data_IF_424566542518
#
_entry.id   IF_424566542518
#
_cell.length_a   1.000
_cell.length_b   1.000
_cell.length_c   1.000
_cell.angle_alpha   90.00
_cell.angle_beta   90.00
_cell.angle_gamma   90.00
#
_symmetry.space_group_name_H-M   'P 1'
#
loop_
_entity.id
_entity.type
_entity.pdbx_description
1 polymer ?
#
# COMPACT_ATOMS: atom_id res chain seq x y z
N UNK A 1 17.55 -6.53 1.96
CA UNK A 1 17.16 -5.58 0.36
C UNK A 1 15.63 -4.85 0.30
N UNK A 2 15.86 -4.12 -0.75
CA UNK A 2 14.34 -3.39 -0.95
C UNK A 2 13.55 -4.41 -1.24
N UNK A 3 13.35 -5.80 -1.68
CA UNK A 3 11.79 -6.76 -1.74
C UNK A 3 11.50 -6.73 -0.67
N UNK A 4 12.76 -7.49 0.89
CA UNK A 4 12.11 -7.09 1.93
C UNK A 4 11.48 -5.49 2.60
N UNK A 5 11.63 -4.33 2.52
CA UNK A 5 11.61 -3.17 2.96
C UNK A 5 10.18 -2.97 1.94
N UNK A 6 10.01 -3.37 0.88
CA UNK A 6 8.55 -2.86 0.21
C UNK A 6 7.54 -4.02 0.60
N UNK A 7 8.02 -5.43 0.77
CA UNK A 7 7.00 -6.29 1.83
C UNK A 7 6.35 -6.09 3.17
N UNK A 8 7.34 -5.36 4.04
CA UNK A 8 7.13 -4.44 5.37
C UNK A 8 6.67 -3.31 5.02
N UNK A 9 6.64 -2.56 4.71
CA UNK A 9 5.77 -1.48 4.35
C UNK A 9 4.50 -2.12 3.88
N UNK A 10 4.12 -3.02 3.10
CA UNK A 10 2.88 -3.16 2.54
C UNK A 10 2.22 -4.12 3.21
N UNK A 11 3.01 -4.89 3.75
CA UNK A 11 2.24 -6.03 5.16
C UNK A 11 1.54 -5.50 5.98
N UNK A 12 2.18 -4.28 6.72
CA UNK A 12 1.63 -3.48 7.48
C UNK A 12 0.54 -3.06 7.40
N UNK A 13 -0.06 -3.30 5.87
CA UNK A 13 -1.22 -2.11 5.67
C UNK A 13 -2.24 -3.18 5.05
N UNK A 14 -1.96 -4.53 5.19
CA UNK A 14 -2.88 -5.92 4.50
C UNK A 14 -3.52 -6.67 5.74
N UNK A 15 -3.07 -5.85 6.81
CA UNK A 15 -2.94 -7.30 8.02
C UNK A 15 -4.20 -8.29 8.07
N UNK A 16 -4.34 -9.38 8.25
CA UNK A 16 -5.31 -10.67 8.07
C UNK A 16 -6.61 -10.65 6.91
N UNK A 17 -5.86 -10.61 5.67
CA UNK A 17 -6.63 -10.85 4.52
C UNK A 17 -7.17 -12.46 4.81
N UNK A 18 -8.02 -12.97 5.61
CA UNK A 18 -8.64 -13.96 5.85
C UNK A 18 -8.42 -15.39 4.33
N UNK A 19 -7.52 -15.75 4.35
CA UNK A 19 -6.94 -17.18 3.46
C UNK A 19 -8.02 -18.16 2.75
N UNK A 20 -8.74 -17.44 2.04
CA UNK A 20 -9.58 -18.34 1.54
C UNK A 20 -9.36 -18.06 -0.35
N UNK A 21 -9.40 -19.31 -1.03
CA UNK A 21 -8.75 -19.11 -2.34
C UNK A 21 -9.95 -18.60 -3.12
N UNK A 22 -10.96 -17.77 -2.88
CA UNK A 22 -11.77 -17.03 -3.37
C UNK A 22 -11.52 -15.57 -3.48
N UNK A 23 -10.66 -15.34 -3.06
CA UNK A 23 -10.12 -14.04 -2.30
C UNK A 23 -9.34 -13.27 -3.09
N UNK A 24 -8.11 -13.76 -3.65
CA UNK A 24 -6.82 -13.59 -4.27
C UNK A 24 -7.26 -12.83 -5.48
N UNK A 25 -8.46 -12.89 -6.23
CA UNK A 25 -9.34 -12.45 -7.43
C UNK A 25 -9.75 -11.21 -7.66
N UNK A 26 -10.37 -11.40 -5.68
CA UNK A 26 -10.80 -10.20 -5.59
C UNK A 26 -10.28 -8.88 -5.35
N UNK A 27 -9.12 -9.44 -4.03
CA UNK A 27 -8.12 -8.27 -3.78
C UNK A 27 -7.29 -7.92 -5.15
N UNK A 28 -6.99 -8.68 -5.69
CA UNK A 28 -6.21 -8.13 -7.35
C UNK A 28 -6.99 -7.30 -7.78
N UNK A 29 -8.14 -7.16 -8.20
CA UNK A 29 -9.11 -6.21 -8.92
C UNK A 29 -9.37 -5.45 -7.58
N UNK A 30 -9.59 -5.49 -6.38
CA UNK A 30 -9.76 -4.19 -5.64
C UNK A 30 -8.43 -3.54 -5.71
N UNK A 31 -7.76 -3.72 -5.28
CA UNK A 31 -5.96 -3.12 -5.80
C UNK A 31 -5.68 -2.80 -6.82
N UNK A 32 -6.27 -3.29 -8.31
CA UNK A 32 -6.18 -2.39 -9.52
C UNK A 32 -7.31 -1.46 -9.56
N UNK A 33 -8.80 -0.94 -8.86
CA UNK A 33 -9.54 -0.18 -8.64
C UNK A 33 -8.37 1.09 -7.94
N UNK A 34 -8.01 0.30 -6.56
CA UNK A 34 -7.18 1.53 -5.99
C UNK A 34 -6.82 2.23 -6.88
N UNK A 35 -5.19 1.33 -7.84
CA UNK A 35 -4.76 2.60 -8.29
C UNK A 35 -5.14 2.85 -9.14
N UNK A 36 -6.34 2.83 -10.17
CA UNK A 36 -7.21 3.44 -11.09
C UNK A 36 -7.57 4.69 -10.41
N UNK A 37 -7.74 4.85 -8.92
CA UNK A 37 -7.93 6.31 -8.47
C UNK A 37 -7.05 7.05 -7.74
N UNK A 38 -5.94 6.39 -8.17
CA UNK A 38 -4.87 7.19 -7.81
C UNK A 38 -4.16 8.40 -9.21
N UNK A 39 -3.69 9.44 -8.41
CA UNK A 39 -3.07 10.39 -9.65
C UNK A 39 -2.02 9.52 -10.48
N UNK A 40 -1.61 10.42 -11.69
CA UNK A 40 -0.88 9.37 -12.35
C UNK A 40 0.74 9.19 -12.00
N UNK A 41 1.16 10.37 -11.46
CA UNK A 41 2.41 10.57 -10.47
C UNK A 41 2.49 9.58 -9.63
N UNK A 42 1.43 9.69 -8.78
CA UNK A 42 1.07 8.53 -7.71
C UNK A 42 1.03 7.42 -7.94
N UNK A 43 0.42 6.77 -8.70
CA UNK A 43 0.36 5.27 -9.27
C UNK A 43 1.94 4.30 -9.91
N UNK A 44 2.38 5.75 -10.71
CA UNK A 44 3.63 5.16 -10.62
C UNK A 44 5.05 5.28 -9.56
N UNK A 45 4.93 6.11 -8.56
CA UNK A 45 5.37 5.95 -7.78
C UNK A 45 4.86 4.73 -6.64
N UNK A 46 3.79 4.19 -6.87
CA UNK A 46 3.26 3.23 -6.23
C UNK A 46 3.75 2.02 -6.55
N UNK A 47 3.37 1.94 -8.40
CA UNK A 47 3.80 0.90 -8.97
C UNK A 47 5.13 0.39 -9.34
N UNK A 48 6.41 1.01 -9.48
CA UNK A 48 7.59 1.25 -9.04
C UNK A 48 8.29 0.80 -7.80
N UNK A 49 7.30 0.64 -6.85
CA UNK A 49 7.82 0.31 -5.48
C UNK A 49 7.54 -0.77 -5.22
N UNK A 50 6.17 -1.23 -5.38
CA UNK A 50 5.66 -2.09 -4.97
C UNK A 50 5.62 -3.81 -6.12
N UNK A 51 5.85 -3.30 -7.46
CA UNK A 51 5.69 -4.37 -8.43
C UNK A 51 6.96 -4.45 -9.03
N UNK A 52 7.86 -3.19 -9.07
CA UNK A 52 9.34 -3.66 -9.49
C UNK A 52 10.33 -3.14 -8.47
N UNK A 53 10.27 -3.27 -7.40
CA UNK A 53 10.84 -3.43 -6.19
C UNK A 53 11.97 -2.54 -6.24
N UNK A 54 11.41 -1.06 -6.85
CA UNK A 54 12.65 -0.06 -7.12
C UNK A 54 13.13 0.45 -5.41
N UNK A 55 13.65 1.21 -5.51
CA UNK A 55 14.17 2.29 -3.97
C UNK A 55 13.79 3.15 -4.49
N UNK A 56 14.06 4.02 -2.93
CA UNK A 56 13.18 5.35 -3.08
C UNK A 56 14.01 6.45 -3.53
N UNK A 57 15.50 6.08 -3.56
CA UNK A 57 16.22 7.00 -4.69
C UNK A 57 15.88 6.82 -6.10
N UNK A 58 15.76 5.13 -6.41
CA UNK A 58 15.69 4.84 -8.21
C UNK A 58 14.41 5.43 -8.27
N UNK A 59 12.99 5.54 -7.59
CA UNK A 59 11.91 6.16 -8.32
C UNK A 59 12.00 7.86 -7.92
N UNK A 60 12.79 8.89 -6.78
CA UNK A 60 13.05 9.72 -7.25
C UNK A 60 14.09 9.89 -8.76
N UNK A 61 14.72 9.44 -8.81
CA UNK A 61 15.75 9.95 -10.02
C UNK A 61 14.82 9.48 -11.64
N UNK A 62 14.17 8.37 -11.28
CA UNK A 62 13.27 8.03 -12.26
C UNK A 62 11.85 9.24 -12.78
N UNK A 63 11.18 9.34 -12.09
CA UNK A 63 10.36 10.75 -11.66
C UNK A 63 10.84 11.89 -11.64
N UNK A 64 12.07 12.18 -11.48
CA UNK A 64 12.68 13.44 -11.35
C UNK A 64 12.02 14.11 -10.36
N UNK A 65 11.73 13.78 -8.76
CA UNK A 65 11.52 14.21 -7.69
C UNK A 65 12.52 13.94 -6.83
N UNK A 66 12.22 14.71 -5.40
CA UNK A 66 12.77 14.63 -4.08
C UNK A 66 12.42 12.89 -3.72
N UNK A 67 13.34 12.62 -2.60
CA UNK A 67 13.36 11.00 -2.13
C UNK A 67 11.71 11.78 -0.63
N UNK A 68 12.37 12.72 -0.36
CA UNK A 68 11.26 13.58 0.60
C UNK A 68 9.25 13.19 -0.12
N UNK A 69 9.15 13.59 -1.39
CA UNK A 69 8.24 13.81 -2.06
C UNK A 69 7.86 12.01 -2.30
N UNK A 70 8.69 11.16 -2.40
CA UNK A 70 8.42 9.77 -2.62
C UNK A 70 8.00 8.95 -1.61
N UNK A 71 9.15 9.43 -0.33
CA UNK A 71 8.30 9.02 1.37
C UNK A 71 7.23 9.37 1.34
N UNK A 72 6.76 10.68 1.27
CA UNK A 72 5.68 11.31 1.66
C UNK A 72 4.39 10.47 0.78
N UNK A 73 4.25 10.21 -0.63
CA UNK A 73 3.67 9.52 -1.25
C UNK A 73 3.18 8.27 -0.98
N UNK A 74 4.13 7.51 -0.35
CA UNK A 74 4.24 6.15 -0.49
C UNK A 74 3.17 6.21 0.91
N UNK A 75 3.62 6.48 2.07
CA UNK A 75 3.07 6.88 3.38
C UNK A 75 1.31 7.04 3.19
N UNK A 76 1.12 8.03 2.31
CA UNK A 76 0.28 8.64 2.30
C UNK A 76 -1.08 7.71 1.18
N UNK A 77 -0.30 6.72 0.29
CA UNK A 77 -0.80 6.24 -0.51
C UNK A 77 -1.21 4.69 0.36
N UNK A 78 -0.31 4.53 0.92
CA UNK A 78 -0.69 3.20 2.29
C UNK A 78 -1.65 3.16 2.99
N UNK A 79 -2.03 4.53 3.73
CA UNK A 79 -2.84 4.77 4.19
C UNK A 79 -4.58 4.54 4.01
N UNK A 80 -4.43 5.26 2.21
CA UNK A 80 -5.54 5.47 1.37
C UNK A 80 -5.76 3.96 0.95
N UNK A 81 -4.76 3.10 0.89
CA UNK A 81 -5.79 1.79 0.72
C UNK A 81 -5.94 0.49 1.82
N UNK A 82 -5.30 1.17 2.77
CA UNK A 82 -5.99 0.40 4.25
C UNK A 82 -7.35 0.83 3.99
N UNK A 83 -7.89 2.10 3.99
CA UNK A 83 -9.23 2.77 4.53
C UNK A 83 -10.00 2.03 3.13
N UNK A 84 -9.57 1.85 1.68
CA UNK A 84 -9.55 1.52 0.68
C UNK A 84 -9.85 -0.43 0.98
N UNK A 85 -9.12 -0.80 1.34
CA UNK A 85 -9.49 -2.34 1.11
C UNK A 85 -10.50 -2.80 2.75
N UNK A 86 -10.59 -1.96 3.58
CA UNK A 86 -11.69 -1.47 4.98
C UNK A 86 -13.09 -1.70 4.43
N UNK A 87 -13.10 -0.51 3.29
CA UNK A 87 -14.53 0.21 2.84
C UNK A 87 -15.01 -1.25 1.61
N UNK A 88 -13.92 -1.74 1.56
CA UNK A 88 -14.56 -2.90 0.22
C UNK A 88 -14.75 -4.32 1.23
N UNK A 89 -14.83 -4.36 2.37
CA UNK A 89 -15.01 -5.25 3.64
C UNK A 89 -13.96 -6.91 2.97
N UNK A 90 -12.60 -6.25 2.56
CA UNK A 90 -11.98 -7.39 1.90
C UNK A 90 -10.82 -7.21 3.18
N UNK A 91 -10.88 -6.83 3.80
CA UNK A 91 -10.23 -6.82 5.44
C UNK A 91 -11.04 -6.22 6.21
N UNK A 92 -10.50 -6.90 7.01
CA UNK A 92 -11.18 -6.81 8.70
C UNK A 92 -10.06 -6.10 9.80
N UNK A 93 -9.80 -5.18 9.76
CA UNK A 93 -8.95 -4.77 11.08
C UNK A 93 -9.75 -4.65 12.35
N UNK A 94 -9.42 -5.64 13.18
CA UNK A 94 -9.67 -5.87 14.54
C UNK A 94 -8.64 -4.53 15.51
N UNK A 95 -9.68 -3.19 15.21
CA UNK A 95 -8.72 -2.81 16.25
C UNK A 95 -8.47 -3.32 18.10
N UNK A 96 -7.02 -3.37 17.80
CA UNK A 96 -6.97 -3.68 19.47
C UNK A 96 -7.47 -2.57 20.13
N UNK A 97 -8.39 -2.46 20.77
CA UNK A 97 -8.90 -2.15 22.06
C UNK A 97 -8.31 -2.84 23.05
N UNK A 98 -6.93 -2.13 23.52
CA UNK A 98 -6.43 -2.22 24.88
C UNK A 98 -6.11 -0.91 25.43
N UNK A 99 -6.92 -0.24 26.58
CA UNK A 99 -6.05 0.36 27.68
C UNK A 99 -5.55 1.12 27.48
N UNK A 100 -6.11 2.74 27.45
CA UNK A 100 -5.43 3.45 28.17
C UNK A 100 -6.87 4.01 28.63
N UNK A 101 -7.85 3.77 29.80
CA UNK A 101 -8.30 4.83 30.85
C UNK A 101 -7.14 5.32 31.38
N UNK A 102 -7.30 6.67 32.28
CA UNK A 102 -8.01 7.37 32.99
C UNK A 102 -8.61 8.40 32.27
#
# INVERSE_FOLDING_TARGET
GEMVLALEELGSCISDIQSSEYKDNELADCINRFLGRLSARDRRIFIQRYWYVCSIKQIADSLNLKEGTVKVSLSRNRERLRKFLEKEDIVIWKSQESCLKP
#
